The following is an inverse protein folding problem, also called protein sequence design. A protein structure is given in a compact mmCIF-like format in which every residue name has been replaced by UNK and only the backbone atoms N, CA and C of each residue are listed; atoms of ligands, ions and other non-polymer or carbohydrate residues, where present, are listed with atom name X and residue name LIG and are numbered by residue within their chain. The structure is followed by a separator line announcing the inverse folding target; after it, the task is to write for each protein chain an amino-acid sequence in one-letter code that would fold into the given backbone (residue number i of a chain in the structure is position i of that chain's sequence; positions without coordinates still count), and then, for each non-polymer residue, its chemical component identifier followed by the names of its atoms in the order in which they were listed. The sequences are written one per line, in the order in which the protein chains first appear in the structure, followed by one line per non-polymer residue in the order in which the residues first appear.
data_IF_474668678459
#
_entry.id   IF_474668678459
#
_cell.length_a   1.000
_cell.length_b   1.000
_cell.length_c   1.000
_cell.angle_alpha   90.00
_cell.angle_beta   90.00
_cell.angle_gamma   90.00
#
_symmetry.space_group_name_H-M   'P 1'
#
loop_
_entity.id
_entity.type
_entity.pdbx_description
1 polymer ?
#
# COMPACT_ATOMS: atom_id res chain seq x y z
N UNK A 1 -0.38 -0.84 32.61
CA UNK A 1 1.03 -0.08 33.20
C UNK A 1 0.90 1.06 32.54
N UNK A 2 1.10 1.96 32.69
CA UNK A 2 0.60 3.61 32.53
C UNK A 2 2.03 4.52 32.28
N UNK A 3 3.38 3.71 32.06
CA UNK A 3 4.47 4.00 31.76
C UNK A 3 4.41 5.01 30.29
N UNK A 4 4.73 6.52 30.02
CA UNK A 4 4.77 7.02 29.06
C UNK A 4 5.89 6.24 28.10
N UNK A 5 5.62 6.01 26.72
CA UNK A 5 6.52 5.62 25.88
C UNK A 5 7.88 6.00 25.86
N UNK A 6 9.09 5.41 25.55
CA UNK A 6 10.62 6.10 25.47
C UNK A 6 10.46 7.46 24.48
N UNK A 7 11.41 8.35 25.40
CA UNK A 7 11.62 9.61 24.20
C UNK A 7 12.66 9.15 23.16
N UNK A 8 12.60 8.32 22.54
CA UNK A 8 13.27 7.49 21.88
C UNK A 8 12.74 7.85 20.52
N UNK A 9 12.23 8.87 19.75
CA UNK A 9 11.56 9.03 18.29
C UNK A 9 11.29 10.32 18.30
N UNK A 10 11.69 10.60 17.27
CA UNK A 10 11.43 11.73 16.88
C UNK A 10 10.04 13.05 16.05
N UNK A 11 9.31 11.96 15.42
CA UNK A 11 8.01 12.19 15.43
C UNK A 11 6.91 11.11 15.31
N UNK A 12 5.74 11.89 15.28
CA UNK A 12 4.25 11.08 15.44
C UNK A 12 4.30 11.19 13.70
N UNK A 13 3.34 9.78 12.96
CA UNK A 13 3.05 9.88 11.65
C UNK A 13 2.00 8.94 12.18
N UNK A 14 0.95 9.91 11.43
CA UNK A 14 -0.65 9.40 11.13
C UNK A 14 -0.87 9.49 10.11
N UNK A 15 -2.28 8.71 9.36
CA UNK A 15 -2.80 8.52 8.19
C UNK A 15 -3.89 8.19 8.23
N UNK A 16 -4.87 8.63 7.60
CA UNK A 16 -6.35 8.17 7.35
C UNK A 16 -5.68 7.01 6.65
N UNK A 17 -7.06 5.99 7.03
CA UNK A 17 -7.16 5.25 6.40
C UNK A 17 -7.36 5.14 4.68
N UNK A 18 -6.68 4.27 3.93
CA UNK A 18 -6.79 4.37 2.36
C UNK A 18 -6.03 5.58 2.18
N UNK A 19 -5.27 6.72 2.46
CA UNK A 19 -4.80 7.88 2.10
C UNK A 19 -3.05 7.84 1.44
N UNK A 20 -2.64 6.28 1.21
CA UNK A 20 -1.15 6.06 0.38
C UNK A 20 -0.25 5.88 1.24
N UNK A 21 -0.58 5.55 2.57
CA UNK A 21 0.08 4.79 3.44
C UNK A 21 1.29 4.04 3.52
N UNK A 22 1.11 3.44 2.51
CA UNK A 22 1.97 2.23 2.14
C UNK A 22 3.35 2.72 1.14
N UNK A 23 2.45 3.52 0.68
CA UNK A 23 3.67 4.37 -0.53
C UNK A 23 4.63 5.52 0.30
N UNK A 24 3.83 6.16 1.37
CA UNK A 24 4.62 7.15 2.65
C UNK A 24 5.50 5.81 3.38
N UNK A 25 5.08 4.97 4.19
CA UNK A 25 5.79 4.11 4.64
C UNK A 25 7.37 3.94 4.17
N UNK A 26 6.91 3.13 1.98
CA UNK A 26 8.30 2.52 1.63
C UNK A 26 9.21 3.89 1.46
N UNK A 27 8.26 5.18 1.35
CA UNK A 27 10.02 6.58 0.96
C UNK A 27 10.12 6.96 2.40
N UNK A 28 9.94 6.85 4.06
CA UNK A 28 10.42 6.92 4.67
C UNK A 28 11.27 6.08 4.92
N UNK A 29 11.05 4.41 4.82
CA UNK A 29 12.63 3.46 4.91
C UNK A 29 13.34 3.68 4.43
N UNK A 30 13.19 4.43 2.87
CA UNK A 30 13.93 4.76 2.01
C UNK A 30 15.29 5.66 2.72
N UNK A 31 14.00 6.69 3.43
CA UNK A 31 15.10 7.62 4.02
C UNK A 31 15.69 7.27 5.59
N UNK A 32 15.63 5.71 5.36
CA UNK A 32 16.36 4.87 7.09
C UNK A 32 15.12 5.99 8.13
N UNK A 33 14.05 6.01 7.78
CA UNK A 33 13.21 6.05 9.17
C UNK A 33 13.09 4.82 9.79
N UNK A 34 13.21 4.50 10.79
CA UNK A 34 12.76 3.41 11.38
C UNK A 34 11.43 3.59 12.38
N UNK A 35 10.26 2.96 11.23
CA UNK A 35 9.28 3.27 11.75
C UNK A 35 8.62 2.59 12.79
N UNK A 36 8.64 2.67 14.29
CA UNK A 36 7.95 2.06 14.76
C UNK A 36 6.41 2.05 14.57
N UNK A 37 5.78 0.72 14.79
CA UNK A 37 4.33 0.55 14.64
C UNK A 37 3.70 -0.67 15.10
N UNK A 38 2.78 -1.09 15.59
CA UNK A 38 1.87 -2.43 15.60
C UNK A 38 0.84 -2.07 15.28
N UNK A 39 0.08 -3.71 14.40
CA UNK A 39 -1.30 -3.31 14.16
C UNK A 39 -2.01 -4.82 15.34
N UNK A 40 -2.98 -4.32 15.96
CA UNK A 40 -3.57 -4.65 16.92
C UNK A 40 -5.07 -4.52 17.64
N UNK A 41 -6.12 -5.28 17.82
CA UNK A 41 -7.02 -4.83 18.79
C UNK A 41 -7.01 -4.49 20.30
N UNK A 42 -6.13 -4.76 20.99
CA UNK A 42 -5.45 -4.77 21.96
C UNK A 42 -4.65 -3.75 22.44
N UNK A 43 -5.25 -2.60 22.57
CA UNK A 43 -3.59 -1.17 23.13
C UNK A 43 -2.65 -1.82 23.84
N UNK A 44 -2.51 -2.88 24.65
CA UNK A 44 -1.82 -3.22 25.55
C UNK A 44 -0.53 -3.63 24.66
N UNK A 45 -0.85 -4.51 23.56
CA UNK A 45 -0.19 -4.90 22.51
C UNK A 45 0.90 -4.01 21.59
N UNK A 46 -0.29 -3.30 20.93
CA UNK A 46 0.22 -2.02 20.19
C UNK A 46 1.29 -1.25 20.98
N UNK A 47 0.97 -1.28 22.36
CA UNK A 47 2.04 -0.42 23.13
C UNK A 47 3.01 -0.97 23.60
N UNK A 48 3.32 -2.32 23.93
CA UNK A 48 4.35 -3.00 24.51
C UNK A 48 5.58 -3.31 23.35
N UNK A 49 4.35 -3.61 21.88
CA UNK A 49 5.11 -3.74 20.72
C UNK A 49 6.30 -2.54 20.76
N UNK A 50 5.15 -1.52 20.28
CA UNK A 50 5.72 -0.13 20.02
C UNK A 50 7.39 -0.02 20.94
N UNK A 51 6.99 -0.18 22.24
CA UNK A 51 7.70 -0.02 23.47
C UNK A 51 9.33 -0.65 23.16
N UNK A 52 9.10 -1.81 22.78
CA UNK A 52 10.11 -2.92 22.84
C UNK A 52 10.85 -2.43 21.72
N UNK A 53 10.00 -1.49 20.42
CA UNK A 53 10.84 -1.42 18.98
C UNK A 53 11.85 -0.21 19.23
N UNK A 54 11.25 0.57 20.16
CA UNK A 54 12.57 1.98 20.74
C UNK A 54 12.93 1.46 21.27
N UNK A 55 13.12 0.84 21.98
CA UNK A 55 14.05 0.72 23.36
C UNK A 55 15.11 -0.31 22.25
N UNK A 56 14.94 -1.16 21.59
CA UNK A 56 16.16 -2.18 20.64
C UNK A 56 16.57 -1.78 19.69
N UNK A 57 15.91 -0.11 19.16
CA UNK A 57 17.08 0.42 17.90
C UNK A 57 16.93 1.58 18.71
N UNK A 58 17.96 2.14 19.96
CA UNK A 58 18.33 3.63 20.64
C UNK A 58 19.09 4.61 19.22
N UNK A 59 19.78 4.07 18.41
CA UNK A 59 20.30 4.66 17.79
C UNK A 59 19.92 5.07 16.03
N UNK A 60 18.67 4.20 15.76
CA UNK A 60 18.13 4.44 14.95
C UNK A 60 16.82 5.98 14.81
N UNK A 61 17.09 6.52 13.61
CA UNK A 61 15.98 7.50 13.59
C UNK A 61 14.59 6.95 13.32
N UNK A 62 14.01 7.02 14.96
CA UNK A 62 12.96 6.31 15.09
C UNK A 62 11.52 7.55 14.93
N UNK A 63 10.88 6.61 14.48
CA UNK A 63 9.34 7.63 14.68
C UNK A 63 7.94 6.54 14.93
N UNK A 64 7.31 7.20 15.22
CA UNK A 64 5.63 6.41 15.70
C UNK A 64 5.11 6.73 15.06
N UNK A 65 4.53 5.67 14.36
CA UNK A 65 3.08 5.49 13.37
C UNK A 65 2.26 4.72 13.72
N UNK A 66 0.64 5.59 13.63
CA UNK A 66 -0.51 4.85 13.71
C UNK A 66 -1.04 5.01 12.49
N UNK A 67 -1.73 3.82 11.36
CA UNK A 67 -2.11 4.22 10.52
C UNK A 67 -3.64 3.25 10.76
N UNK A 68 -4.78 3.46 10.93
CA UNK A 68 -6.52 2.79 10.61
C UNK A 68 -6.38 1.41 9.56
N UNK A 69 -6.24 0.37 10.01
CA UNK A 69 -6.57 -0.80 9.28
C UNK A 69 -8.19 -0.88 9.34
N UNK A 70 -8.93 -1.29 7.86
CA UNK A 70 -10.14 -1.33 8.18
C UNK A 70 -10.77 -3.23 8.71
N UNK A 71 -9.55 -4.03 8.88
CA UNK A 71 -9.47 -5.21 9.49
C UNK A 71 -9.38 -5.69 10.58
N UNK A 72 -8.57 -4.26 11.49
CA UNK A 72 -8.24 -4.37 12.66
C UNK A 72 -9.22 -3.44 13.46
N UNK A 73 -9.78 -3.64 14.35
CA UNK A 73 -10.67 -2.54 15.10
C UNK A 73 -10.07 -2.85 16.23
N UNK A 74 -9.78 -1.51 16.64
CA UNK A 74 -9.54 -1.21 17.86
C UNK A 74 -10.51 0.10 18.83
N UNK A 75 -11.13 -0.12 19.40
CA UNK A 75 -12.15 0.91 20.32
C UNK A 75 -11.41 2.30 20.48
N UNK A 76 -12.39 3.31 20.04
CA UNK A 76 -11.88 4.90 20.41
C UNK A 76 -11.58 4.78 21.71
N UNK A 77 -11.90 4.16 22.83
CA UNK A 77 -11.44 4.79 24.06
C UNK A 77 -10.12 3.73 24.31
N UNK A 78 -9.80 2.31 23.88
CA UNK A 78 -8.48 1.88 23.76
C UNK A 78 -7.66 3.22 23.15
N UNK A 79 -8.00 3.38 21.86
CA UNK A 79 -7.10 3.90 21.17
C UNK A 79 -6.92 5.49 22.00
N UNK A 80 -7.57 5.86 22.59
CA UNK A 80 -7.59 7.26 23.26
C UNK A 80 -6.37 7.21 24.47
N UNK A 81 -6.82 5.27 25.05
CA UNK A 81 -5.22 5.29 26.00
C UNK A 81 -3.98 5.33 25.22
N UNK A 82 -3.77 4.87 24.35
CA UNK A 82 -2.60 4.68 23.45
C UNK A 82 -1.68 5.66 22.87
N UNK A 83 -2.51 6.90 22.86
CA UNK A 83 -2.17 8.39 22.47
C UNK A 83 -2.18 8.97 23.51
N UNK A 84 -2.62 8.92 24.49
CA UNK A 84 -2.44 9.16 25.94
C UNK A 84 -1.15 9.49 26.36
N UNK A 85 -0.14 7.85 26.16
CA UNK A 85 0.88 7.62 26.42
C UNK A 85 1.91 8.51 25.56
N UNK A 86 1.77 8.88 24.24
CA UNK A 86 2.33 9.70 23.13
C UNK A 86 2.80 10.93 23.67
N UNK A 87 4.15 11.59 23.84
CA UNK A 87 4.96 12.93 24.12
C UNK A 87 4.20 13.71 23.19
N UNK A 88 3.16 14.69 23.47
CA UNK A 88 2.40 15.63 23.10
C UNK A 88 3.13 16.99 22.37
N UNK A 89 4.13 17.04 23.04
CA UNK A 89 4.80 18.02 22.23
C UNK A 89 5.65 18.00 20.96
N UNK A 90 6.01 16.16 20.86
CA UNK A 90 6.56 15.84 19.13
C UNK A 90 5.66 16.53 17.74
N UNK A 91 6.50 17.00 17.02
CA UNK A 91 5.83 17.18 15.77
C UNK A 91 4.86 15.97 15.08
N UNK A 92 4.04 16.28 14.90
CA UNK A 92 3.45 15.08 14.11
C UNK A 92 3.09 15.38 12.19
N UNK A 93 3.35 14.60 11.49
CA UNK A 93 2.71 14.01 10.30
C UNK A 93 1.43 13.31 9.96
N UNK A 94 0.79 13.82 9.46
CA UNK A 94 -0.56 13.61 9.13
C UNK A 94 -0.80 13.63 7.48
N UNK A 95 -0.85 12.11 7.41
CA UNK A 95 -1.14 12.19 5.44
C UNK A 95 -2.87 12.19 5.62
N UNK A 96 -3.44 12.89 4.92
CA UNK A 96 -4.76 13.44 4.23
C UNK A 96 -5.19 13.07 3.31
N UNK A 97 -6.09 12.85 2.53
CA UNK A 97 -6.47 12.46 1.40
C UNK A 97 -7.90 12.93 0.72
N UNK A 98 -8.81 13.25 0.10
CA UNK A 98 -10.28 13.48 -0.67
C UNK A 98 -10.96 12.41 -0.34
N UNK A 99 -11.89 12.50 0.87
CA UNK A 99 -12.54 11.54 1.06
C UNK A 99 -13.38 10.57 -0.03
N UNK A 100 -13.69 11.52 -0.99
CA UNK A 100 -14.71 10.78 -2.15
C UNK A 100 -13.42 9.77 -2.81
N UNK A 101 -12.13 10.69 -3.02
CA UNK A 101 -10.97 9.48 -3.42
C UNK A 101 -10.71 8.68 -2.36
N UNK A 102 -10.59 8.08 -1.16
CA UNK A 102 -10.44 7.51 -0.37
C UNK A 102 -11.56 6.16 -0.25
N UNK A 103 -12.91 6.71 -0.31
CA UNK A 103 -14.13 5.56 -1.06
C UNK A 103 -13.16 4.64 -2.14
N UNK A 104 -13.31 5.76 -3.12
CA UNK A 104 -12.47 5.30 -4.86
C UNK A 104 -11.77 3.43 -4.18
N UNK A 105 -10.74 3.92 -3.41
CA UNK A 105 -9.98 3.14 -2.88
C UNK A 105 -10.13 2.05 -1.83
N UNK A 106 -10.89 2.42 -1.65
CA UNK A 106 -11.89 1.54 -0.64
C UNK A 106 -12.63 0.36 -1.42
N UNK A 107 -13.69 1.12 -2.66
CA UNK A 107 -14.57 0.30 -3.39
C UNK A 107 -13.42 -0.72 -4.01
N UNK A 108 -12.42 -0.03 -4.34
CA UNK A 108 -11.46 -0.97 -5.07
C UNK A 108 -10.32 -1.93 -4.90
N UNK A 109 -10.91 -1.92 -3.29
CA UNK A 109 -9.56 -3.17 -2.91
C UNK A 109 -9.80 -4.06 -3.08
N UNK A 110 -9.04 -4.67 -3.04
CA UNK A 110 -8.44 -6.45 -3.00
C UNK A 110 -8.03 -7.18 -1.72
N UNK A 111 -8.13 -8.35 -1.90
CA UNK A 111 -7.51 -9.40 -1.21
C UNK A 111 -7.03 -10.64 -1.85
N UNK A 112 -5.75 -10.92 -1.22
CA UNK A 112 -5.33 -12.27 -1.78
C UNK A 112 -6.38 -13.42 -1.43
N UNK A 113 -6.67 -13.96 -2.10
CA UNK A 113 -7.47 -15.55 -2.12
C UNK A 113 -6.60 -16.71 -1.04
N UNK A 114 -7.30 -17.05 -0.36
CA UNK A 114 -6.49 -18.20 0.40
C UNK A 114 -5.90 -19.20 0.20
N UNK A 115 -6.59 -19.91 -1.14
CA UNK A 115 -6.45 -21.08 -1.99
C UNK A 115 -5.15 -20.24 -3.24
N UNK A 116 -4.70 -19.06 -3.31
CA UNK A 116 -4.35 -18.70 -4.46
C UNK A 116 -2.98 -19.60 -4.52
N UNK A 117 -2.46 -19.93 -5.58
CA UNK A 117 -0.92 -20.38 -5.83
C UNK A 117 0.55 -19.62 -5.83
N UNK A 118 0.93 -19.22 -4.66
CA UNK A 118 2.38 -18.60 -4.47
C UNK A 118 3.68 -19.27 -5.37
N UNK A 119 3.91 -20.69 -5.71
CA UNK A 119 4.27 -21.89 -5.97
C UNK A 119 3.43 -22.95 -7.30
N UNK A 120 4.15 -23.00 -8.33
CA UNK A 120 3.29 -23.72 -9.85
C UNK A 120 4.84 -23.85 -10.25
N UNK A 121 4.56 -24.99 -11.29
CA UNK A 121 5.23 -25.75 -12.67
C UNK A 121 4.94 -25.42 -13.54
N UNK A 122 5.66 -25.50 -14.83
CA UNK A 122 5.47 -25.33 -16.32
C UNK A 122 3.68 -26.06 -16.74
N UNK A 123 3.59 -26.97 -16.06
CA UNK A 123 2.27 -27.60 -16.51
C UNK A 123 1.29 -26.94 -15.70
N UNK A 124 1.43 -26.15 -14.64
CA UNK A 124 0.26 -25.55 -13.87
C UNK A 124 -0.62 -24.37 -14.98
N UNK A 125 -2.27 -24.85 -15.24
CA UNK A 125 -2.64 -23.92 -15.79
C UNK A 125 -2.57 -22.25 -15.53
N UNK A 126 -2.38 -21.34 -16.65
CA UNK A 126 -2.28 -20.03 -16.29
C UNK A 126 -3.11 -19.10 -15.61
N UNK A 127 -4.08 -19.66 -15.85
CA UNK A 127 -5.25 -18.65 -15.70
C UNK A 127 -5.65 -19.29 -14.23
N UNK A 128 -5.27 -20.56 -13.64
CA UNK A 128 -5.25 -21.11 -12.12
C UNK A 128 -4.23 -20.04 -11.64
N UNK A 129 -3.01 -20.05 -11.73
CA UNK A 129 -2.14 -19.31 -11.20
C UNK A 129 -2.44 -17.84 -11.13
N UNK A 130 -2.82 -17.36 -11.85
CA UNK A 130 -3.56 -15.71 -12.35
C UNK A 130 -4.80 -15.57 -11.41
N UNK A 131 -5.77 -16.69 -10.93
CA UNK A 131 -6.39 -16.69 -9.87
C UNK A 131 -6.04 -16.56 -8.33
N UNK A 132 -5.51 -15.47 -7.84
CA UNK A 132 -5.09 -15.38 -6.76
C UNK A 132 -5.58 -13.84 -6.22
N UNK A 133 -6.66 -13.33 -6.65
CA UNK A 133 -7.31 -12.07 -5.78
C UNK A 133 -8.83 -11.91 -6.03
N UNK A 134 -9.42 -11.27 -4.87
CA UNK A 134 -10.95 -11.17 -5.26
C UNK A 134 -11.20 -9.47 -4.47
N UNK A 135 -11.78 -8.92 -5.08
CA UNK A 135 -12.70 -7.47 -4.25
C UNK A 135 -12.94 -8.02 -2.56
N UNK A 136 -13.11 -7.09 -1.94
CA UNK A 136 -14.02 -7.18 -0.56
C UNK A 136 -14.99 -8.06 -0.31
N UNK A 137 -15.32 -8.88 0.57
CA UNK A 137 -16.52 -9.61 0.36
C UNK A 137 -16.29 -10.68 -0.61
N UNK A 138 -15.10 -11.21 -1.19
CA UNK A 138 -15.38 -12.03 -2.03
C UNK A 138 -16.20 -11.82 -3.30
N UNK A 139 -16.16 -10.61 -3.75
CA UNK A 139 -16.56 -9.72 -4.91
C UNK A 139 -16.06 -10.09 -6.22
N UNK A 140 -16.46 -10.75 -7.15
CA UNK A 140 -15.71 -10.98 -8.61
C UNK A 140 -15.58 -9.69 -9.05
N UNK A 141 -16.04 -8.58 -8.82
CA UNK A 141 -16.44 -6.72 -8.74
C UNK A 141 -16.62 -6.10 -8.04
N UNK A 142 -15.56 -4.56 -8.04
CA UNK A 142 -16.33 -3.68 -7.35
C UNK A 142 -17.59 -2.98 -7.00
N UNK A 143 -18.52 -2.51 -6.17
CA UNK A 143 -19.59 -1.86 -6.32
C UNK A 143 -19.66 -1.09 -5.13
N UNK A 144 -20.22 0.17 -5.78
CA UNK A 144 -20.49 1.12 -5.18
C UNK A 144 -21.91 0.69 -3.62
N UNK A 145 -22.22 -0.51 -3.73
CA UNK A 145 -23.01 -0.87 -2.92
C UNK A 145 -22.51 -1.00 -1.30
N UNK A 146 -21.08 -0.95 -1.20
CA UNK A 146 -20.24 -1.08 -0.20
C UNK A 146 -20.24 0.25 0.63
N UNK A 147 -20.03 1.35 0.20
CA UNK A 147 -20.66 2.28 0.74
C UNK A 147 -21.66 2.45 1.70
N UNK A 148 -23.26 1.43 1.16
CA UNK A 148 -24.11 1.93 2.26
C UNK A 148 -23.66 0.80 3.72
N UNK A 149 -23.26 -0.18 2.56
CA UNK A 149 -23.34 -1.84 3.95
C UNK A 149 -22.24 -2.12 4.67
N UNK A 150 -20.70 -1.16 4.24
CA UNK A 150 -19.88 -1.41 5.37
C UNK A 150 -19.58 0.06 4.99
N UNK A 151 -18.72 0.73 4.13
CA UNK A 151 -17.76 2.17 4.45
C UNK A 151 -18.56 3.11 5.34
N UNK A 152 -19.79 3.37 5.38
CA UNK A 152 -20.46 4.27 6.13
C UNK A 152 -20.20 4.01 8.08
N UNK A 153 -19.81 2.67 7.77
CA UNK A 153 -19.76 1.99 9.22
C UNK A 153 -18.34 2.00 9.96
N UNK A 154 -17.36 2.01 8.88
CA UNK A 154 -16.09 1.56 9.13
C UNK A 154 -15.53 2.51 9.41
N UNK A 155 -15.27 2.52 11.06
CA UNK A 155 -14.50 3.78 12.13
C UNK A 155 -13.29 3.99 11.28
N UNK A 156 -12.43 3.10 10.87
CA UNK A 156 -11.45 3.61 10.67
C UNK A 156 -11.56 4.39 9.30
N UNK A 157 -12.02 4.43 8.69
CA UNK A 157 -12.47 5.88 8.18
C UNK A 157 -12.42 7.14 8.49
N UNK A 158 -12.91 6.84 9.65
CA UNK A 158 -13.57 8.65 10.47
C UNK A 158 -12.93 8.34 11.50
N UNK A 159 -11.50 8.85 11.57
CA UNK A 159 -10.54 8.91 12.63
C UNK A 159 -9.80 10.55 12.54
N UNK A 160 -9.84 10.82 11.37
CA UNK A 160 -9.53 12.44 11.31
C UNK A 160 -9.57 13.10 12.40
N UNK A 161 -10.81 13.56 12.56
CA UNK A 161 -11.28 14.36 14.07
C UNK A 161 -10.56 14.05 15.16
N UNK A 162 -10.78 12.91 15.13
CA UNK A 162 -10.24 11.95 16.85
C UNK A 162 -9.06 12.28 17.02
N UNK A 163 -7.92 11.87 15.95
CA UNK A 163 -6.81 11.70 16.25
C UNK A 163 -6.02 12.74 16.25
N UNK A 164 -6.66 13.98 15.70
CA UNK A 164 -5.88 15.53 15.69
C UNK A 164 -6.06 15.35 16.92
N UNK A 165 -7.06 15.61 17.48
CA UNK A 165 -7.54 16.36 18.84
C UNK A 165 -6.52 16.05 19.80
N UNK A 166 -5.95 14.74 19.83
CA UNK A 166 -4.85 14.62 21.08
C UNK A 166 -3.25 15.22 20.98
N UNK A 167 -3.31 16.15 20.05
CA UNK A 167 -1.91 16.76 19.54
C UNK A 167 -2.45 18.07 19.35
N UNK A 168 -1.28 19.07 19.73
CA UNK A 168 -1.33 20.62 19.83
C UNK A 168 -1.41 21.17 17.84
N UNK A 169 -2.15 21.86 17.82
CA UNK A 169 -2.99 21.48 16.43
C UNK A 169 -1.28 22.25 15.37
N UNK A 170 -0.48 23.01 15.57
CA UNK A 170 0.46 24.07 15.71
C UNK A 170 1.95 22.97 14.97
N UNK A 171 1.57 21.85 15.98
CA UNK A 171 2.54 20.75 15.67
C UNK A 171 2.17 19.75 14.85
N UNK A 172 0.98 19.92 13.87
CA UNK A 172 0.51 18.77 13.18
C UNK A 172 0.80 19.33 11.85
N UNK A 173 1.54 18.79 11.12
CA UNK A 173 1.83 18.92 9.49
C UNK A 173 0.89 18.33 8.84
N UNK A 174 -0.33 18.59 8.15
CA UNK A 174 -1.00 18.21 7.07
C UNK A 174 -0.31 17.94 6.12
N UNK A 175 -0.07 16.67 4.95
CA UNK A 175 -0.30 16.55 3.85
C UNK A 175 -1.34 15.70 3.24
N UNK A 176 -1.22 16.38 2.00
CA UNK A 176 -1.94 15.71 1.11
C UNK A 176 -1.63 13.99 -0.11
N UNK A 177 -2.31 12.93 -0.26
CA UNK A 177 -2.00 12.50 -0.53
C UNK A 177 -0.66 12.31 -2.02
N UNK A 178 -1.46 13.48 -2.92
CA UNK A 178 -1.27 14.01 -4.13
C UNK A 178 0.22 14.69 -3.67
N UNK A 179 1.02 14.58 -2.87
CA UNK A 179 2.25 15.63 -2.46
C UNK A 179 3.01 14.20 -2.58
N UNK A 180 2.81 13.13 -2.15
CA UNK A 180 3.26 11.85 -2.29
C UNK A 180 3.67 11.06 -3.71
N UNK A 181 2.92 11.58 -5.19
CA UNK A 181 2.75 11.11 -5.72
C UNK A 181 4.14 10.74 -6.60
N UNK A 182 4.86 9.81 -7.42
CA UNK A 182 5.90 9.72 -8.01
C UNK A 182 6.84 11.04 -8.21
N UNK A 183 5.87 12.16 -9.10
CA UNK A 183 6.35 13.10 -9.88
C UNK A 183 6.22 14.47 -8.73
N UNK A 184 5.58 14.23 -7.42
CA UNK A 184 5.86 15.24 -6.22
C UNK A 184 7.10 14.93 -5.17
N UNK A 185 6.64 13.22 -5.38
CA UNK A 185 7.24 12.64 -3.76
C UNK A 185 9.01 13.25 -3.87
N UNK A 186 9.85 13.35 -4.54
CA UNK A 186 11.22 13.74 -4.26
C UNK A 186 10.97 14.87 -4.00
N UNK A 187 10.46 16.48 -4.01
CA UNK A 187 10.21 17.64 -3.46
C UNK A 187 9.74 17.58 -2.43
N UNK A 188 8.56 17.09 -2.28
CA UNK A 188 7.94 16.65 -0.81
C UNK A 188 8.93 16.13 0.11
N UNK A 189 9.13 15.21 -0.51
CA UNK A 189 10.33 14.30 0.76
C UNK A 189 11.66 15.16 0.96
N UNK A 190 12.25 16.16 -0.19
CA UNK A 190 13.11 17.19 0.44
C UNK A 190 12.93 18.15 1.77
N UNK A 191 11.62 18.90 1.30
CA UNK A 191 10.37 19.64 2.13
C UNK A 191 10.66 18.91 3.77
N UNK A 192 10.71 17.68 3.89
CA UNK A 192 9.84 17.26 5.10
C UNK A 192 11.37 16.90 5.36
N UNK A 193 12.35 16.37 4.97
CA UNK A 193 13.64 16.12 5.33
C UNK A 193 14.23 17.65 6.21
N UNK A 194 14.04 18.45 5.56
CA UNK A 194 14.17 20.31 6.05
C UNK A 194 13.90 20.16 7.41
N UNK A 195 11.97 19.84 7.75
CA UNK A 195 11.62 20.11 8.69
C UNK A 195 11.78 18.95 9.98
N UNK A 196 11.79 17.93 9.55
CA UNK A 196 12.27 16.53 10.57
C UNK A 196 13.93 16.25 10.81
N UNK A 197 14.74 16.44 9.93
CA UNK A 197 15.84 15.96 9.68
C UNK A 197 16.56 14.37 9.96
N UNK A 198 15.62 13.87 8.96
CA UNK A 198 15.82 12.13 8.57
C UNK A 198 17.06 12.63 7.72
N UNK A 199 17.50 11.28 7.33
CA UNK A 199 18.11 11.15 5.67
C UNK A 199 17.64 11.57 4.60
N UNK A 200 18.44 12.40 3.48
CA UNK A 200 17.92 12.46 2.20
C UNK A 200 17.68 12.00 1.73
N UNK A 201 17.62 11.45 0.60
CA UNK A 201 18.04 10.30 -0.73
C UNK A 201 17.53 10.89 -2.12
N UNK A 202 18.39 10.55 -2.88
CA UNK A 202 18.61 10.56 -4.17
C UNK A 202 17.63 10.66 -5.13
N UNK A 203 17.13 11.63 -6.20
CA UNK A 203 16.04 11.51 -6.64
C UNK A 203 15.87 10.68 -7.67
N UNK A 204 16.57 9.51 -7.77
CA UNK A 204 16.83 8.41 -8.88
C UNK A 204 15.82 7.24 -7.72
N UNK A 205 15.74 7.24 -6.38
CA UNK A 205 15.13 6.34 -6.08
C UNK A 205 13.80 6.72 -5.33
N UNK A 206 13.00 7.67 -6.20
CA UNK A 206 11.60 8.13 -6.18
C UNK A 206 10.94 7.54 -6.89
N UNK A 207 11.78 7.83 -8.68
CA UNK A 207 11.49 7.64 -9.53
C UNK A 207 10.97 6.33 -10.17
N UNK A 208 12.14 5.25 -9.60
CA UNK A 208 11.50 3.78 -9.51
C UNK A 208 10.46 3.21 -8.62
N UNK A 209 9.95 3.85 -8.01
CA UNK A 209 8.95 3.53 -6.73
C UNK A 209 7.82 3.48 -7.40
N UNK A 210 6.69 3.22 -8.17
CA UNK A 210 5.25 3.54 -8.30
C UNK A 210 4.76 2.08 -7.71
N UNK A 211 4.57 2.89 -6.55
CA UNK A 211 4.18 1.74 -5.66
C UNK A 211 2.80 1.58 -5.36
N UNK A 212 2.63 0.37 -5.76
CA UNK A 212 1.12 -0.08 -5.34
C UNK A 212 0.42 0.52 -6.59
N UNK A 213 0.68 0.23 -8.38
CA UNK A 213 -0.46 -0.09 -9.48
C UNK A 213 -1.06 -1.75 -9.20
N UNK A 214 -1.70 -1.78 -10.30
CA UNK A 214 -2.61 -3.34 -10.02
C UNK A 214 -1.54 -4.25 -10.37
N UNK A 215 0.10 -4.25 -11.16
CA UNK A 215 0.78 -5.23 -10.75
C UNK A 215 1.54 -5.55 -9.28
N UNK A 216 1.65 -3.98 -8.62
CA UNK A 216 2.35 -4.45 -7.43
C UNK A 216 2.00 -4.83 -6.49
N UNK A 217 0.17 -4.76 -6.57
CA UNK A 217 -1.04 -5.01 -5.56
C UNK A 217 -1.28 -6.93 -6.27
N UNK A 218 -1.07 -7.28 -7.39
CA UNK A 218 -1.03 -8.61 -7.56
C UNK A 218 -0.08 -9.66 -7.18
N UNK A 219 1.24 -8.94 -7.31
CA UNK A 219 2.39 -9.30 -6.82
C UNK A 219 3.15 -8.52 -5.45
N UNK A 220 1.79 -8.75 -4.54
CA UNK A 220 2.25 -8.41 -2.68
C UNK A 220 2.70 -9.48 -2.28
N UNK A 221 2.53 -10.19 -2.97
CA UNK A 221 3.02 -11.59 -2.60
C UNK A 221 3.77 -12.01 -3.27
N UNK A 222 5.35 -12.62 -3.96
CA UNK A 222 5.67 -12.77 -5.05
C UNK A 222 5.54 -14.64 -5.57
N UNK A 223 5.73 -14.96 -7.08
CA UNK A 223 5.49 -16.07 -7.25
C UNK A 223 6.63 -16.42 -7.64
N UNK A 224 6.50 -17.99 -7.57
CA UNK A 224 7.84 -18.76 -7.80
C UNK A 224 7.52 -20.02 -8.40
N UNK A 225 7.99 -19.70 -9.50
CA UNK A 225 8.03 -21.18 -11.00
C UNK A 225 8.95 -22.19 -10.68
N UNK A 226 8.66 -23.39 -10.41
CA UNK A 226 9.40 -23.81 -10.12
C UNK A 226 9.71 -24.76 -11.33
N UNK A 227 10.89 -25.60 -11.78
CA UNK A 227 11.21 -25.86 -12.52
C UNK A 227 12.12 -27.38 -12.57
N UNK A 228 11.37 -28.43 -12.57
CA UNK A 228 12.23 -30.19 -12.53
C UNK A 228 13.49 -30.29 -13.58
N UNK A 229 14.44 -30.35 -13.68
CA UNK A 229 15.20 -29.99 -14.41
C UNK A 229 15.09 -31.80 -15.18
N UNK A 230 14.84 -33.02 -14.45
CA UNK A 230 14.61 -34.21 -14.83
C UNK A 230 14.12 -34.27 -15.98
N UNK A 231 12.79 -33.05 -16.31
CA UNK A 231 11.98 -32.74 -17.54
C UNK A 231 12.50 -32.86 -18.96
N UNK A 232 13.98 -32.38 -18.54
CA UNK A 232 14.94 -31.59 -19.40
C UNK A 232 16.31 -32.66 -19.62
N UNK A 233 16.17 -33.73 -18.97
CA UNK A 233 17.26 -34.58 -19.29
C UNK A 233 18.61 -33.92 -18.51
N UNK A 234 18.48 -32.81 -17.75
CA UNK A 234 19.55 -32.36 -16.83
C UNK A 234 19.75 -33.36 -15.81
N UNK A 235 20.31 -33.85 -15.49
CA UNK A 235 21.20 -34.66 -13.67
C UNK A 235 22.09 -34.21 -13.15
N UNK A 236 21.73 -33.69 -12.02
CA UNK A 236 22.99 -32.75 -10.84
C UNK A 236 22.65 -33.17 -9.89
N UNK A 237 23.54 -33.85 -9.20
CA UNK A 237 23.56 -34.01 -7.83
C UNK A 237 23.44 -33.09 -6.50
N UNK A 238 22.90 -32.05 -7.09
CA UNK A 238 22.95 -31.08 -6.11
C UNK A 238 21.63 -29.96 -5.58
N UNK A 239 20.85 -30.08 -6.45
CA UNK A 239 19.33 -29.18 -6.93
C UNK A 239 18.75 -30.00 -7.97
N UNK A 240 17.32 -30.67 -8.14
CA UNK A 240 16.54 -31.18 -9.02
C UNK A 240 15.71 -29.96 -9.52
N UNK A 241 15.39 -28.88 -8.70
CA UNK A 241 14.76 -28.09 -9.13
C UNK A 241 15.29 -26.57 -9.14
N UNK A 242 14.76 -25.91 -10.14
CA UNK A 242 15.16 -24.30 -10.73
C UNK A 242 13.88 -23.21 -10.45
N UNK A 243 14.62 -22.37 -9.81
CA UNK A 243 13.47 -21.57 -8.60
C UNK A 243 13.38 -20.34 -9.52
N UNK A 244 12.39 -19.58 -10.51
CA UNK A 244 12.46 -18.61 -10.89
C UNK A 244 11.49 -17.67 -10.11
N UNK A 245 11.99 -16.42 -9.43
CA UNK A 245 10.95 -15.69 -8.49
C UNK A 245 10.54 -14.61 -9.32
N UNK A 246 9.26 -14.30 -9.67
CA UNK A 246 8.62 -13.67 -10.24
C UNK A 246 7.72 -12.40 -9.70
N UNK A 247 8.60 -11.19 -9.73
CA UNK A 247 8.31 -9.79 -8.46
C UNK A 247 8.13 -9.32 -9.55
N UNK A 248 8.42 -7.73 -8.68
CA UNK A 248 8.08 -6.33 -9.12
C UNK A 248 9.75 -5.68 -8.80
N UNK A 249 10.26 -4.70 -9.33
CA UNK A 249 11.29 -3.89 -9.30
C UNK A 249 10.84 -3.30 -8.07
N UNK A 250 10.10 -2.74 -7.35
CA UNK A 250 10.28 -2.18 -6.20
C UNK A 250 10.00 -3.19 -4.86
N UNK A 251 9.91 -4.40 -5.06
CA UNK A 251 9.60 -5.09 -3.76
C UNK A 251 10.96 -5.81 -3.62
N UNK A 252 11.68 -6.11 -4.91
CA UNK A 252 12.84 -6.92 -5.60
C UNK A 252 13.80 -5.75 -4.21
N UNK A 253 13.48 -4.06 -4.58
CA UNK A 253 14.57 -3.81 -4.01
C UNK A 253 14.46 -3.34 -2.54
N UNK A 254 12.96 -3.20 -1.74
CA UNK A 254 12.30 -2.85 -0.64
C UNK A 254 13.21 -3.88 0.01
N UNK A 255 12.99 -5.14 -0.58
CA UNK A 255 13.32 -6.62 0.36
C UNK A 255 15.03 -7.02 0.38
N UNK A 256 15.94 -5.78 -0.21
CA UNK A 256 16.93 -6.33 -0.28
C UNK A 256 17.83 -7.42 -0.85
N UNK A 257 17.12 -7.91 -1.61
CA UNK A 257 17.26 -9.03 -2.55
C UNK A 257 18.63 -9.78 -2.76
N UNK A 258 19.59 -9.58 -2.11
CA UNK A 258 20.96 -9.97 -3.02
C UNK A 258 21.50 -10.97 -3.93
N UNK A 259 21.06 -12.37 -3.11
CA UNK A 259 21.07 -13.55 -3.59
C UNK A 259 20.44 -14.07 -4.94
N UNK A 260 20.04 -13.25 -5.53
CA UNK A 260 19.13 -13.46 -6.73
C UNK A 260 20.16 -12.77 -7.95
N UNK A 261 19.99 -13.38 -9.19
CA UNK A 261 20.15 -12.20 -10.86
C UNK A 261 18.91 -11.80 -11.01
N UNK A 262 18.82 -11.18 -11.75
CA UNK A 262 17.63 -10.51 -12.41
C UNK A 262 18.25 -11.41 -14.11
N UNK A 263 17.03 -12.30 -14.79
CA UNK A 263 17.21 -12.81 -15.59
C UNK A 263 16.03 -12.58 -16.90
N UNK A 264 15.38 -11.17 -16.67
CA UNK A 264 14.97 -10.74 -18.05
C UNK A 264 15.50 -10.73 -19.32
N UNK A 265 16.62 -10.30 -19.88
CA UNK A 265 17.32 -10.29 -20.79
C UNK A 265 17.88 -11.59 -21.29
N UNK A 266 17.89 -12.43 -20.25
CA UNK A 266 17.88 -13.87 -20.88
C UNK A 266 16.82 -14.56 -21.78
N UNK A 267 15.74 -14.01 -21.28
CA UNK A 267 14.70 -15.03 -21.63
C UNK A 267 13.74 -13.45 -22.46
N UNK A 268 13.68 -12.64 -22.56
CA UNK A 268 13.11 -11.73 -23.35
C UNK A 268 14.08 -10.54 -23.91
N UNK A 269 13.87 -10.05 -25.59
CA UNK A 269 14.82 -10.08 -26.43
C UNK A 269 14.22 -8.36 -26.57
N UNK A 270 12.48 -8.42 -26.53
CA UNK A 270 11.52 -6.89 -26.82
C UNK A 270 11.30 -6.38 -25.22
N UNK A 271 10.77 -4.81 -25.03
CA UNK A 271 10.48 -4.87 -23.92
C UNK A 271 9.03 -5.35 -23.24
N UNK A 272 9.23 -5.68 -22.12
CA UNK A 272 7.91 -6.75 -21.02
C UNK A 272 6.65 -5.32 -21.51
N UNK A 273 5.22 -5.72 -21.69
CA UNK A 273 4.06 -4.75 -21.44
C UNK A 273 4.08 -4.37 -20.07
N UNK A 274 4.74 -4.88 -18.96
CA UNK A 274 5.15 -4.71 -17.39
C UNK A 274 6.56 -3.55 -17.37
N UNK A 275 6.75 -2.69 -17.63
CA UNK A 275 8.40 -1.92 -17.26
C UNK A 275 9.02 -2.37 -15.64
N UNK A 276 7.41 -2.78 -15.26
CA UNK A 276 8.81 -3.06 -13.16
C UNK A 276 8.11 -4.45 -12.92
N UNK A 277 8.05 -5.67 -14.15
CA UNK A 277 7.88 -7.06 -14.00
C UNK A 277 9.11 -7.48 -14.33
N UNK A 278 9.61 -8.52 -13.19
CA UNK A 278 11.26 -9.33 -13.31
C UNK A 278 10.75 -10.18 -12.63
N UNK A 279 11.86 -10.96 -13.18
CA UNK A 279 12.15 -12.35 -13.28
C UNK A 279 13.60 -12.65 -12.76
N UNK A 280 13.64 -13.35 -11.73
CA UNK A 280 15.10 -13.69 -10.63
C UNK A 280 15.10 -15.43 -10.67
N UNK A 281 16.22 -15.43 -10.67
CA UNK A 281 16.93 -17.06 -10.41
C UNK A 281 18.18 -16.66 -9.45
N UNK A 282 18.23 -17.34 -8.08
CA UNK A 282 19.16 -17.65 -7.26
C UNK A 282 20.30 -17.39 -7.80
N UNK A 283 21.61 -16.67 -7.96
CA UNK A 283 22.89 -16.44 -8.12
C UNK A 283 23.31 -18.28 -8.44
N UNK A 284 23.49 -19.16 -7.55
CA UNK A 284 23.59 -20.58 -7.52
C UNK A 284 22.91 -21.32 -8.67
N UNK A 285 21.68 -20.98 -8.75
CA UNK A 285 21.35 -22.00 -9.55
C UNK A 285 21.25 -21.39 -11.08
N UNK A 286 21.85 -20.38 -11.82
CA UNK A 286 22.25 -19.62 -12.61
C UNK A 286 22.76 -20.32 -13.89
N UNK A 287 23.44 -20.83 -13.07
CA UNK A 287 24.67 -22.08 -13.59
C UNK A 287 23.45 -22.85 -14.83
N UNK A 288 22.28 -23.43 -14.24
CA UNK A 288 21.55 -24.42 -14.93
C UNK A 288 20.57 -23.54 -15.98
N UNK A 289 20.50 -22.72 -15.76
CA UNK A 289 20.07 -22.06 -17.32
C UNK A 289 21.31 -21.48 -18.02
N UNK A 290 22.43 -21.29 -17.86
CA UNK A 290 23.87 -20.64 -18.47
C UNK A 290 24.04 -21.80 -19.44
N UNK A 291 23.79 -21.70 -20.83
CA UNK A 291 24.25 -22.30 -22.07
C UNK A 291 22.63 -23.39 -22.15
N UNK A 292 21.45 -23.62 -21.16
CA UNK A 292 20.65 -24.12 -22.00
C UNK A 292 19.57 -23.73 -22.65
N UNK A 293 19.89 -23.75 -23.48
CA UNK A 293 18.38 -23.30 -24.75
C UNK A 293 17.46 -23.75 -24.71
N UNK A 294 17.59 -25.27 -24.58
CA UNK A 294 16.27 -25.52 -24.70
C UNK A 294 15.32 -25.07 -23.77
N UNK A 295 15.97 -25.58 -22.43
CA UNK A 295 15.45 -25.05 -20.86
C UNK A 295 14.94 -23.59 -21.29
N UNK A 296 15.60 -22.53 -21.48
CA UNK A 296 15.56 -21.35 -21.68
C UNK A 296 13.81 -21.07 -22.93
N UNK A 297 14.37 -21.99 -23.96
CA UNK A 297 13.01 -21.47 -24.95
C UNK A 297 11.33 -21.92 -24.42
N UNK A 298 11.62 -23.08 -23.28
CA UNK A 298 10.67 -23.67 -22.75
C UNK A 298 10.02 -22.58 -21.88
N UNK A 299 10.91 -21.88 -20.79
CA UNK A 299 10.83 -20.81 -19.54
C UNK A 299 10.26 -19.77 -20.67
N UNK A 300 10.68 -19.57 -21.52
CA UNK A 300 10.41 -18.25 -22.32
C UNK A 300 8.92 -18.62 -23.04
N UNK A 301 8.62 -19.51 -23.43
CA UNK A 301 7.30 -19.65 -23.85
C UNK A 301 6.41 -19.73 -23.12
N UNK A 302 6.55 -20.12 -21.78
CA UNK A 302 5.39 -20.60 -21.03
C UNK A 302 4.94 -18.84 -20.15
N UNK A 303 5.87 -17.98 -20.10
CA UNK A 303 6.53 -16.88 -19.33
C UNK A 303 5.93 -15.77 -20.57
N UNK A 304 5.52 -15.81 -21.40
CA UNK A 304 5.06 -15.06 -22.51
C UNK A 304 3.66 -15.33 -22.65
N UNK A 305 3.30 -16.49 -22.89
CA UNK A 305 1.92 -16.50 -22.61
C UNK A 305 0.84 -15.95 -21.37
N UNK A 306 1.73 -16.19 -19.96
CA UNK A 306 1.69 -16.43 -18.76
C UNK A 306 1.38 -14.52 -18.41
N UNK A 307 2.66 -13.93 -19.11
CA UNK A 307 2.32 -12.31 -19.47
C UNK A 307 1.24 -11.56 -20.30
N UNK A 308 0.69 -12.25 -21.16
CA UNK A 308 -0.33 -12.36 -21.95
C UNK A 308 -1.52 -12.21 -21.63
N UNK A 309 -1.79 -13.59 -20.59
CA UNK A 309 -2.60 -13.52 -20.30
C UNK A 309 -3.24 -12.29 -18.76
N UNK A 310 -1.70 -11.91 -17.99
CA UNK A 310 -2.07 -11.30 -17.20
C UNK A 310 -2.24 -9.73 -17.69
N UNK A 311 -1.61 -10.01 -19.11
CA UNK A 311 -2.11 -8.02 -19.59
C UNK A 311 -3.33 -8.13 -19.79
N UNK A 312 -3.64 -9.26 -20.57
CA UNK A 312 -5.34 -9.10 -20.84
C UNK A 312 -6.64 -9.09 -19.51
N UNK A 313 -6.07 -9.78 -18.01
CA UNK A 313 -6.92 -9.75 -16.95
C UNK A 313 -6.91 -8.15 -16.43
N UNK A 314 -5.77 -7.60 -16.33
CA UNK A 314 -5.92 -6.42 -15.95
C UNK A 314 -6.14 -4.97 -16.83
N UNK A 315 -6.38 -5.73 -18.18
CA UNK A 315 -6.93 -4.21 -19.32
C UNK A 315 -8.76 -4.66 -18.94
N UNK A 316 -9.20 -6.00 -18.32
CA UNK A 316 -10.33 -6.12 -17.95
C UNK A 316 -10.59 -5.55 -16.78
N UNK A 317 -10.29 -5.82 -15.52
CA UNK A 317 -10.22 -5.16 -14.55
C UNK A 317 -9.79 -3.90 -14.30
N UNK A 318 -8.96 -3.21 -15.92
CA UNK A 318 -9.29 -1.55 -15.19
C UNK A 318 -10.94 -0.90 -15.36
N UNK A 319 -11.13 -1.57 -16.68
CA UNK A 319 -12.83 -1.27 -17.30
C UNK A 319 -13.93 -1.10 -16.38
N UNK A 320 -13.58 -2.07 -14.90
CA UNK A 320 -14.53 -2.20 -14.59
C UNK A 320 -13.88 -1.23 -12.96
N UNK A 321 -12.96 -0.71 -12.51
CA UNK A 321 -12.70 -0.18 -11.50
C UNK A 321 -13.74 1.24 -11.27
N UNK A 322 -14.55 1.35 -9.88
CA UNK A 322 -14.65 2.36 -9.90
C UNK A 322 -14.71 3.63 -10.00
N UNK A 323 -14.82 4.91 -10.19
CA UNK A 323 -14.22 5.94 -10.24
C UNK A 323 -14.89 7.09 -9.09
N UNK A 324 -14.01 8.40 -8.89
CA UNK A 324 -15.18 9.26 -7.98
C UNK A 324 -16.13 9.47 -8.71
N UNK A 325 -16.69 9.79 -9.59
CA UNK A 325 -18.27 10.06 -10.60
C UNK A 325 -18.77 9.48 -10.17
N UNK A 326 -18.42 8.10 -10.38
CA UNK A 326 -19.91 7.18 -10.04
C UNK A 326 -20.07 7.00 -8.49
N UNK A 327 -19.03 7.04 -7.74
CA UNK A 327 -19.48 7.11 -6.82
C UNK A 327 -19.94 8.60 -6.41
N UNK A 328 -20.00 9.56 -7.18
CA UNK A 328 -21.08 10.89 -6.54
C UNK A 328 -22.23 10.67 -7.14
N UNK A 329 -22.66 10.04 -8.47
CA UNK A 329 -24.13 9.80 -9.29
C UNK A 329 -24.57 8.84 -8.10
N UNK A 330 -24.05 7.63 -7.30
CA UNK A 330 -24.23 7.27 -6.45
C UNK A 330 -25.10 7.38 -5.48
N UNK A 331 -24.46 8.29 -4.83
CA UNK A 331 -24.72 8.92 -3.52
C UNK A 331 -25.89 10.28 -4.23
N UNK A 332 -26.00 10.95 -5.47
CA UNK A 332 -26.79 11.89 -5.70
C UNK A 332 -28.10 11.24 -6.01
N UNK A 333 -28.03 10.13 -6.38
CA UNK A 333 -29.29 9.01 -6.45
C UNK A 333 -29.63 8.08 -5.01
N UNK A 334 -28.99 8.54 -4.19
CA UNK A 334 -29.51 8.54 -2.79
C UNK A 334 -29.39 9.03 -1.21
N UNK A 335 -30.67 10.25 -1.79
CA UNK A 335 -30.52 11.37 -1.25
C UNK A 335 -30.28 10.99 0.57
N UNK A 336 -31.10 10.06 1.01
CA UNK A 336 -30.94 9.97 2.44
C UNK A 336 -29.25 9.42 2.86
N UNK A 337 -28.50 9.14 2.29
CA UNK A 337 -26.89 8.49 2.54
C UNK A 337 -26.37 9.68 2.16
N UNK A 338 -26.52 10.02 0.88
CA UNK A 338 -25.81 11.30 0.67
C UNK A 338 -25.70 12.52 2.18
N UNK A 339 -26.77 12.23 2.93
CA UNK A 339 -27.21 13.46 3.77
C UNK A 339 -26.34 12.44 5.29
N UNK A 340 -26.51 11.59 5.55
CA UNK A 340 -25.59 10.64 6.21
C UNK A 340 -24.15 11.06 6.33
N UNK A 341 -23.56 11.01 4.75
CA UNK A 341 -22.13 11.04 4.83
C UNK A 341 -21.87 12.35 4.87
N UNK A 342 -22.38 13.36 4.41
CA UNK A 342 -22.43 14.80 4.72
C UNK A 342 -21.96 15.08 6.20
N UNK A 343 -23.12 14.57 7.45
CA UNK A 343 -22.94 14.56 8.94
C UNK A 343 -21.78 14.39 9.16
N UNK A 344 -21.32 13.15 8.67
CA UNK A 344 -19.99 12.30 9.07
C UNK A 344 -18.64 13.40 8.00
N UNK A 345 -18.76 13.28 7.29
CA UNK A 345 -17.66 14.61 6.43
C UNK A 345 -17.68 16.26 7.32
N UNK A 346 -18.91 16.38 7.77
CA UNK A 346 -19.12 17.37 8.31
C UNK A 346 -18.16 17.52 9.78
N UNK A 347 -18.51 16.25 10.30
CA UNK A 347 -17.69 15.77 11.62
C UNK A 347 -16.11 15.89 11.33
N UNK A 348 -15.76 14.66 10.30
CA UNK A 348 -14.49 14.49 10.17
C UNK A 348 -13.85 15.70 9.70
N UNK A 349 -14.08 16.20 9.18
CA UNK A 349 -13.35 17.93 8.27
C UNK A 349 -12.99 18.63 9.50
N UNK A 350 -13.73 18.73 10.54
CA UNK A 350 -13.67 20.09 10.86
C UNK A 350 -12.32 20.90 11.09
N UNK A 351 -11.81 20.32 11.75
CA UNK A 351 -10.78 20.70 12.57
C UNK A 351 -9.43 20.96 11.07
N UNK A 352 -9.38 19.79 10.24
CA UNK A 352 -8.81 20.53 8.91
C UNK A 352 -9.15 21.88 7.83
N UNK A 353 -10.63 21.97 7.76
CA UNK A 353 -10.91 23.12 7.26
C UNK A 353 -11.03 24.26 7.88
N UNK A 354 -10.18 24.38 9.33
CA UNK A 354 -10.80 24.95 9.96
C UNK A 354 -8.93 25.74 9.97
N UNK A 355 -8.22 24.83 9.91
CA UNK A 355 -6.44 25.13 10.37
C UNK A 355 -5.98 25.29 8.71
N UNK A 356 -6.23 24.62 7.30
CA UNK A 356 -5.54 24.32 6.17
C UNK A 356 -7.01 24.14 5.42
N UNK A 357 -7.85 25.29 5.21
CA UNK A 357 -8.60 25.27 3.80
C UNK A 357 -7.87 24.87 2.86
N UNK A 358 -6.99 25.38 2.42
CA UNK A 358 -6.31 24.95 1.12
C UNK A 358 -6.38 24.23 0.73
N UNK A 359 -5.97 22.82 1.59
CA UNK A 359 -6.10 21.50 1.33
C UNK A 359 -7.02 21.29 0.94
N UNK A 360 -7.92 20.93 1.87
CA UNK A 360 -9.60 20.97 1.62
C UNK A 360 -10.41 21.25 0.07
N UNK A 361 -9.73 22.64 -0.08
CA UNK A 361 -10.19 22.66 -1.16
C UNK A 361 -9.27 22.45 -2.60
N UNK A 362 -8.62 21.56 -2.67
CA UNK A 362 -7.88 21.07 -3.47
C UNK A 362 -8.46 20.27 -3.73
N UNK A 363 -9.55 19.56 -2.84
CA UNK A 363 -9.76 18.10 -3.28
C UNK A 363 -11.44 17.87 -3.85
N UNK A 364 -10.88 17.95 -5.29
CA UNK A 364 -11.88 18.08 -6.13
C UNK A 364 -13.08 17.41 -5.98
N UNK A 365 -13.06 16.51 -5.66
CA UNK A 365 -14.31 15.40 -5.51
C UNK A 365 -15.54 15.47 -4.75
N UNK A 366 -13.82 15.91 -3.19
CA UNK A 366 -14.83 16.47 -2.16
C UNK A 366 -16.00 17.65 -2.50
N UNK A 367 -15.34 18.76 -3.32
CA UNK A 367 -16.05 20.14 -3.30
C UNK A 367 -17.10 19.69 -4.51
N UNK A 368 -17.42 18.69 -5.22
CA UNK A 368 -18.25 18.15 -5.88
C UNK A 368 -19.47 17.79 -5.15
N UNK A 369 -18.78 17.06 -4.12
CA UNK A 369 -19.72 16.62 -3.31
C UNK A 369 -20.69 17.69 -2.20
N UNK A 370 -19.73 18.89 -1.95
CA UNK A 370 -20.41 19.73 -1.07
C UNK A 370 -21.13 20.21 -1.84
N UNK A 371 -21.55 20.56 -3.20
CA UNK A 371 -22.02 21.46 -4.10
C UNK A 371 -23.10 20.45 -4.32
N UNK A 372 -23.36 19.34 -4.16
CA UNK A 372 -24.72 18.11 -4.46
C UNK A 372 -25.37 18.23 -2.93
N UNK A 373 -24.74 18.72 -1.99
CA UNK A 373 -25.80 18.69 -0.67
C UNK A 373 -26.23 20.41 -0.48
N UNK A 374 -25.63 20.84 -0.98
CA UNK A 374 -26.35 22.29 -1.19
C UNK A 374 -27.49 22.34 -2.15
N UNK A 375 -27.60 21.53 -3.43
CA UNK A 375 -28.71 21.17 -4.19
C UNK A 375 -29.42 20.49 -3.29
N UNK A 376 -29.75 19.75 -2.27
CA UNK A 376 -30.84 19.88 -1.63
C UNK A 376 -31.14 19.88 -0.19
N UNK A 377 -30.47 21.31 -0.35
CA UNK A 377 -30.99 21.88 1.38
C UNK A 377 -32.02 23.10 0.73
#
# INVERSE_FOLDING_TARGET
MNLPLPDNYEFVWLSSALSGHAAMTMYLELCEVNICKYIHHDPFIIYSNIFMQLLNNPLKYNVIAYTDYTHVYVSREDLERFLNLLNKNKPVLYLVRDPISRLKTGLNHIDLKVNRLDRFDLDTPIDRVLDRETYYFESPLPTCDHIKTYWIYAESFFRLNFLTQFFKIEKITYLDMTSIKPEYAYHTFSQLNTLYHFRQISKNLFHDTVVYDMLGAFLLVPLILCIDLENFGVNYADSKIIEILITTRQFFKLHKINNYKKINSVLFKDNLPFENLIFCIPKEQFVYLENNLTLIKCIQSYLEEFISKMKVKFDLKAKCLICENQILAYLKNNQTLMRQWKKIFDQELICIKQHHPNIVASWKYYQEFEKMCEELD
#
